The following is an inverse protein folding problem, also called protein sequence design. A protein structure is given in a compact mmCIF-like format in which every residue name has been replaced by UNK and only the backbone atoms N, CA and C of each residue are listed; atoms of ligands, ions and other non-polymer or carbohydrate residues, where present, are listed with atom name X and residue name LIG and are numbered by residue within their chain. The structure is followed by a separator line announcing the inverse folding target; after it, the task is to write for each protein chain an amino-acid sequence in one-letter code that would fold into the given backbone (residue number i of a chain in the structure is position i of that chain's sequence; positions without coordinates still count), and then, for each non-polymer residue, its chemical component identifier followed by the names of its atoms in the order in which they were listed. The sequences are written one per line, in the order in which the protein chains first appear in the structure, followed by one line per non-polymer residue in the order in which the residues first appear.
data_IF_160331274874
#
_entry.id   IF_160331274874
#
_cell.length_a   1.000
_cell.length_b   1.000
_cell.length_c   1.000
_cell.angle_alpha   90.00
_cell.angle_beta   90.00
_cell.angle_gamma   90.00
#
_symmetry.space_group_name_H-M   'P 1'
#
loop_
_entity.id
_entity.type
_entity.pdbx_description
1 polymer ?
#
# COMPACT_ATOMS: atom_id res chain seq x y z
N UNK A 1 7.57 22.53 51.73
CA UNK A 1 8.26 23.21 50.94
C UNK A 1 8.38 22.88 49.64
N UNK A 2 8.00 24.10 48.67
CA UNK A 2 7.93 24.10 47.16
C UNK A 2 8.89 24.82 46.61
N UNK A 3 9.69 23.88 45.79
CA UNK A 3 10.76 24.42 44.67
C UNK A 3 10.10 24.09 42.97
N UNK A 4 9.77 24.76 42.84
CA UNK A 4 9.16 25.01 41.01
C UNK A 4 10.66 25.24 40.52
N UNK A 5 10.54 24.72 39.10
CA UNK A 5 11.82 25.03 38.19
C UNK A 5 12.04 24.45 36.97
N UNK A 6 10.86 24.18 35.98
CA UNK A 6 11.47 23.94 34.26
C UNK A 6 11.99 24.81 33.56
N UNK A 7 13.26 24.53 33.45
CA UNK A 7 14.12 25.77 32.55
C UNK A 7 13.14 25.29 30.87
N UNK A 8 13.58 26.06 29.69
CA UNK A 8 12.83 26.27 28.54
C UNK A 8 14.31 25.59 27.80
N UNK A 9 14.05 24.76 26.82
CA UNK A 9 14.90 23.88 25.78
C UNK A 9 14.95 25.18 25.29
N UNK A 10 16.68 25.41 24.15
CA UNK A 10 16.94 26.49 23.51
C UNK A 10 16.45 25.78 22.23
N UNK A 11 16.24 26.54 21.26
CA UNK A 11 16.10 26.27 19.57
C UNK A 11 17.43 26.78 19.21
N UNK A 12 17.64 25.71 18.14
CA UNK A 12 18.65 25.94 17.59
C UNK A 12 18.35 26.20 15.96
N UNK A 13 18.76 27.33 15.89
CA UNK A 13 18.02 27.56 14.61
C UNK A 13 19.51 27.60 13.73
N UNK A 14 18.81 26.62 12.24
CA UNK A 14 19.65 26.44 11.52
C UNK A 14 19.58 27.63 10.19
N UNK A 15 20.84 27.77 10.09
CA UNK A 15 21.33 29.28 8.61
C UNK A 15 21.25 28.63 7.64
N UNK A 16 20.54 28.18 6.43
CA UNK A 16 21.22 27.78 5.37
C UNK A 16 21.27 29.20 4.71
N UNK A 17 22.90 28.98 3.89
CA UNK A 17 23.16 30.16 2.76
C UNK A 17 22.38 30.12 1.45
N UNK A 18 21.59 30.95 1.26
CA UNK A 18 21.29 31.02 -0.59
C UNK A 18 22.29 31.47 -1.86
N UNK A 19 22.35 30.12 -2.32
CA UNK A 19 22.83 30.28 -3.98
C UNK A 19 21.91 30.57 -4.72
N UNK A 20 22.43 31.56 -5.64
CA UNK A 20 21.01 32.14 -6.54
C UNK A 20 21.21 31.24 -7.79
N UNK A 21 20.46 30.90 -8.38
CA UNK A 21 19.58 30.78 -9.67
C UNK A 21 18.26 29.77 -9.88
N UNK A 22 17.10 30.54 -10.16
CA UNK A 22 16.40 29.68 -10.68
C UNK A 22 14.89 29.27 -9.87
N UNK A 23 14.02 30.49 -10.08
CA UNK A 23 12.73 30.23 -9.19
C UNK A 23 11.89 29.22 -9.01
N UNK A 24 12.21 28.00 -8.52
CA UNK A 24 11.91 26.78 -7.64
C UNK A 24 10.58 27.43 -7.21
N UNK A 25 9.16 27.35 -7.22
CA UNK A 25 8.11 27.56 -6.08
C UNK A 25 8.27 26.19 -5.53
N UNK A 26 9.15 26.36 -4.28
CA UNK A 26 9.29 25.50 -3.01
C UNK A 26 7.76 25.69 -2.38
N UNK A 27 6.91 25.12 -2.38
CA UNK A 27 5.68 24.96 -1.48
C UNK A 27 5.96 23.91 -0.10
N UNK A 28 6.76 24.96 0.90
CA UNK A 28 7.39 24.73 2.07
C UNK A 28 6.40 24.22 2.70
N UNK A 29 5.59 23.25 3.12
CA UNK A 29 4.84 23.25 4.32
C UNK A 29 5.06 23.15 5.62
N UNK A 30 5.12 24.51 6.50
CA UNK A 30 5.43 24.57 8.02
C UNK A 30 4.30 24.07 8.77
N UNK A 31 4.75 23.41 9.58
CA UNK A 31 3.36 22.13 10.25
C UNK A 31 3.64 23.49 11.47
N UNK A 32 4.42 24.55 11.89
CA UNK A 32 4.07 25.33 12.70
C UNK A 32 2.84 26.60 12.18
N UNK A 33 2.46 27.10 11.12
CA UNK A 33 1.91 28.19 10.95
C UNK A 33 0.75 27.81 10.15
N UNK A 34 -0.32 27.20 10.52
CA UNK A 34 -1.75 26.82 10.52
C UNK A 34 -2.69 26.71 11.01
N UNK A 35 -2.49 27.23 11.92
CA UNK A 35 -3.41 27.58 13.54
C UNK A 35 -4.24 29.02 13.28
N UNK A 36 -5.38 28.45 11.77
CA UNK A 36 -6.01 29.39 11.50
C UNK A 36 -7.05 29.58 10.37
N UNK A 37 -6.84 28.00 9.73
CA UNK A 37 -7.34 28.01 8.05
C UNK A 37 -8.89 27.36 8.60
N UNK A 38 -9.96 27.44 8.79
CA UNK A 38 -10.72 26.99 9.06
C UNK A 38 -11.28 26.36 7.68
N UNK A 39 -10.71 25.06 7.28
CA UNK A 39 -11.34 24.61 5.95
C UNK A 39 -12.72 24.50 5.70
N UNK A 40 -13.60 24.98 5.16
CA UNK A 40 -15.12 24.70 4.86
C UNK A 40 -15.39 23.19 5.18
N UNK A 41 -15.98 22.74 5.64
CA UNK A 41 -16.85 21.76 5.85
C UNK A 41 -17.50 21.47 4.46
N UNK A 42 -17.21 20.26 4.01
CA UNK A 42 -17.62 20.00 2.80
C UNK A 42 -19.18 19.60 2.25
N UNK A 43 -20.35 20.43 2.58
CA UNK A 43 -21.38 19.68 2.80
C UNK A 43 -21.87 19.43 1.07
N UNK A 44 -21.33 18.86 0.56
CA UNK A 44 -21.82 18.25 -0.70
C UNK A 44 -20.42 17.43 -1.58
N UNK A 45 -20.87 15.69 -1.42
CA UNK A 45 -19.66 15.20 -2.46
C UNK A 45 -18.94 16.23 -3.26
N UNK A 46 -17.68 16.65 -3.09
CA UNK A 46 -17.40 16.96 -4.73
C UNK A 46 -17.25 15.74 -5.77
N UNK A 47 -17.26 16.41 -6.36
CA UNK A 47 -17.48 15.37 -7.55
C UNK A 47 -16.10 14.77 -8.22
N UNK A 48 -15.44 15.29 -7.52
CA UNK A 48 -14.01 14.52 -7.43
C UNK A 48 -13.23 14.75 -6.28
N UNK A 49 -12.89 13.57 -5.98
CA UNK A 49 -11.86 13.36 -5.01
C UNK A 49 -9.97 13.48 -5.10
N UNK A 50 -10.18 13.92 -6.63
CA UNK A 50 -8.57 13.80 -6.98
C UNK A 50 -9.24 15.19 -8.03
N UNK A 51 -7.57 15.87 -8.25
CA UNK A 51 -6.91 16.70 -8.73
C UNK A 51 -5.75 16.34 -9.42
N UNK A 52 -5.74 16.12 -10.83
CA UNK A 52 -4.44 16.17 -11.39
C UNK A 52 -4.00 17.24 -12.04
N UNK A 53 -2.91 17.54 -11.62
CA UNK A 53 -1.65 18.54 -11.22
C UNK A 53 -0.84 18.46 -12.27
N UNK A 54 -0.33 17.98 -12.76
CA UNK A 54 0.44 17.78 -13.91
C UNK A 54 0.41 15.91 -14.66
N UNK A 55 0.69 16.24 -15.89
CA UNK A 55 1.01 14.68 -16.59
C UNK A 55 3.05 15.16 -17.22
N UNK A 56 3.01 13.87 -17.52
CA UNK A 56 4.39 13.84 -18.16
C UNK A 56 4.02 14.12 -19.70
N UNK A 57 5.43 14.30 -20.34
CA UNK A 57 4.77 14.70 -22.21
C UNK A 57 4.45 13.12 -22.50
N UNK A 58 5.55 12.37 -22.13
CA UNK A 58 6.50 11.09 -22.67
C UNK A 58 5.96 9.98 -22.06
N UNK A 59 5.11 9.51 -21.54
CA UNK A 59 4.22 8.76 -20.90
C UNK A 59 2.95 8.71 -20.18
N UNK A 60 1.97 8.39 -19.55
CA UNK A 60 1.02 8.11 -19.21
C UNK A 60 1.13 8.47 -17.58
N UNK A 61 2.45 8.89 -16.99
CA UNK A 61 2.57 9.10 -15.70
C UNK A 61 2.02 10.94 -15.25
N UNK A 62 1.82 10.92 -14.09
CA UNK A 62 0.87 12.11 -13.88
C UNK A 62 1.22 12.32 -12.52
N UNK A 63 1.15 13.63 -12.20
CA UNK A 63 1.19 13.84 -10.88
C UNK A 63 -0.33 14.46 -10.20
N UNK A 64 -0.91 14.29 -8.86
CA UNK A 64 -2.08 14.78 -8.91
C UNK A 64 -2.25 14.58 -7.01
N UNK A 65 -3.24 15.27 -6.77
CA UNK A 65 -3.52 15.28 -5.51
C UNK A 65 -5.35 14.61 -5.11
N UNK A 66 -4.97 13.72 -4.00
CA UNK A 66 -5.99 13.16 -3.54
C UNK A 66 -6.33 13.77 -2.45
N UNK A 67 -7.40 14.11 -2.13
CA UNK A 67 -8.19 15.19 -0.88
C UNK A 67 -8.82 13.75 0.15
N UNK A 68 -8.66 13.80 1.28
CA UNK A 68 -9.12 13.33 2.05
C UNK A 68 -9.64 13.86 3.35
N UNK A 69 -10.54 13.57 4.06
CA UNK A 69 -10.89 14.09 5.56
C UNK A 69 -9.36 14.05 6.64
N UNK A 70 -8.69 13.24 6.37
CA UNK A 70 -7.23 13.05 7.14
C UNK A 70 -5.90 13.55 6.26
N UNK A 71 -6.97 14.76 5.31
CA UNK A 71 -5.62 15.61 4.54
C UNK A 71 -5.35 15.43 3.20
N UNK A 72 -4.34 16.06 3.00
CA UNK A 72 -3.84 15.84 1.09
C UNK A 72 -2.57 14.53 1.08
N UNK A 73 -3.26 13.79 -0.18
CA UNK A 73 -2.09 12.59 -0.40
C UNK A 73 -1.93 12.64 -1.74
N UNK A 74 -0.42 13.27 -1.68
CA UNK A 74 -0.15 13.56 -3.10
C UNK A 74 0.57 12.15 -4.17
N UNK A 75 0.18 12.12 -5.09
CA UNK A 75 0.07 10.67 -6.10
C UNK A 75 1.72 10.90 -7.39
N UNK A 76 1.97 10.28 -7.98
CA UNK A 76 1.73 8.40 -7.54
C UNK A 76 2.40 8.49 -6.24
N UNK A 77 2.13 7.24 -4.87
CA UNK A 77 2.06 7.10 -4.23
C UNK A 77 2.23 5.70 -3.50
N UNK A 78 2.83 4.85 -2.82
CA UNK A 78 3.66 3.49 -2.56
C UNK A 78 2.36 3.69 -0.86
N UNK A 79 1.52 3.06 -0.61
CA UNK A 79 1.06 2.78 0.95
C UNK A 79 1.50 1.97 1.92
N UNK A 80 1.99 1.83 2.62
CA UNK A 80 2.73 0.95 3.64
C UNK A 80 1.49 -0.10 4.35
N UNK A 81 1.63 -1.14 3.73
CA UNK A 81 -0.04 -2.01 4.70
C UNK A 81 0.50 -2.11 5.70
N UNK A 82 -0.44 -2.21 6.87
CA UNK A 82 -0.96 -2.03 8.11
C UNK A 82 -2.14 -3.53 8.27
N UNK A 83 -1.68 -4.54 8.17
CA UNK A 83 -2.85 -5.50 7.60
C UNK A 83 -3.73 -5.58 8.93
N UNK A 84 -3.11 -5.85 10.16
CA UNK A 84 -3.84 -5.60 11.24
C UNK A 84 -3.89 -4.67 12.28
N UNK A 85 -4.18 -3.29 11.44
CA UNK A 85 -4.53 -1.75 12.43
C UNK A 85 -2.75 -1.57 12.73
N UNK A 86 -1.92 -1.98 12.12
CA UNK A 86 -0.51 -1.93 12.02
C UNK A 86 0.26 -2.45 11.11
N UNK A 87 1.41 -1.25 10.49
CA UNK A 87 2.23 -1.57 9.70
C UNK A 87 3.53 -2.68 10.34
N UNK A 88 3.85 -3.81 9.92
CA UNK A 88 4.34 -4.31 10.96
C UNK A 88 5.52 -3.98 11.07
N UNK A 89 6.44 -4.25 12.54
CA UNK A 89 7.56 -3.79 13.16
C UNK A 89 7.48 -1.63 13.14
N UNK A 90 6.22 -1.19 12.60
CA UNK A 90 6.36 0.14 13.02
C UNK A 90 5.40 1.24 13.69
N UNK A 91 6.19 1.56 14.16
CA UNK A 91 4.58 2.74 14.74
C UNK A 91 4.36 3.61 14.09
N UNK A 92 3.25 4.12 14.23
CA UNK A 92 2.57 5.79 13.76
C UNK A 92 3.44 7.02 13.20
N UNK A 93 4.60 6.33 14.67
CA UNK A 93 5.68 7.82 14.68
C UNK A 93 6.89 7.51 13.55
N UNK A 94 7.19 6.21 13.44
CA UNK A 94 7.87 5.97 12.55
C UNK A 94 7.48 5.75 11.16
N UNK A 95 5.97 6.16 11.15
CA UNK A 95 5.28 5.82 9.54
C UNK A 95 5.54 7.37 9.53
N UNK A 96 5.52 8.78 10.39
CA UNK A 96 5.32 9.78 10.02
C UNK A 96 6.39 10.53 9.84
N UNK A 97 7.41 9.88 10.69
CA UNK A 97 9.13 10.52 10.36
C UNK A 97 9.50 9.82 8.74
N UNK A 98 9.02 8.43 8.58
CA UNK A 98 9.54 8.43 7.08
C UNK A 98 8.58 9.09 6.07
N UNK A 99 7.59 10.27 6.84
CA UNK A 99 6.56 10.82 5.67
C UNK A 99 5.82 10.06 4.89
N UNK A 100 5.27 8.76 5.60
CA UNK A 100 3.85 7.99 4.52
C UNK A 100 2.94 9.08 5.13
N UNK A 101 2.13 9.58 3.97
CA UNK A 101 0.59 10.15 3.89
C UNK A 101 -0.44 9.62 4.13
N UNK A 102 -0.73 8.06 3.48
CA UNK A 102 -1.24 7.31 3.74
C UNK A 102 -0.77 5.63 3.84
N UNK A 103 -1.52 4.57 4.94
CA UNK A 103 -1.53 3.35 4.86
C UNK A 103 -3.06 2.74 4.32
N UNK A 104 -2.41 1.59 3.94
CA UNK A 104 -3.93 0.50 4.08
C UNK A 104 -3.86 -0.40 5.15
N UNK A 105 -5.33 -0.49 5.85
CA UNK A 105 -5.37 -1.59 6.76
C UNK A 105 -6.31 -3.04 5.91
N UNK A 106 -6.42 -4.08 6.05
CA UNK A 106 -7.30 -5.26 5.75
C UNK A 106 -8.52 -5.26 6.45
N UNK A 107 -9.06 -5.12 5.76
CA UNK A 107 -10.92 -5.65 6.43
C UNK A 107 -11.08 -6.88 6.55
N UNK A 108 -10.33 -7.89 6.29
CA UNK A 108 -10.35 -9.23 6.50
C UNK A 108 -10.14 -9.84 7.88
N UNK A 109 -8.71 -8.75 8.19
CA UNK A 109 -8.51 -9.35 9.39
C UNK A 109 -8.94 -8.73 10.47
N UNK A 110 -9.37 -7.08 10.14
CA UNK A 110 -10.04 -6.46 11.56
C UNK A 110 -11.07 -6.79 11.63
N UNK A 111 -11.86 -7.74 10.36
CA UNK A 111 -13.23 -8.29 10.65
C UNK A 111 -13.37 -9.44 11.71
N UNK A 112 -12.80 -10.03 11.67
CA UNK A 112 -12.18 -11.26 12.49
C UNK A 112 -11.84 -11.22 13.52
N UNK A 113 -10.36 -9.76 13.95
CA UNK A 113 -10.24 -9.48 15.20
C UNK A 113 -9.38 -8.28 14.91
N UNK A 114 -9.73 -7.21 15.48
CA UNK A 114 -10.64 -7.76 17.45
C UNK A 114 -12.32 -7.41 16.98
N UNK A 115 -13.06 -7.24 15.19
CA UNK A 115 -14.53 -7.06 15.31
C UNK A 115 -14.32 -5.68 14.81
N UNK A 116 -15.01 -5.35 13.50
CA UNK A 116 -15.42 -3.83 13.31
C UNK A 116 -16.16 -3.42 13.75
N UNK A 117 -17.04 -3.64 14.79
CA UNK A 117 -17.74 -3.01 15.97
C UNK A 117 -16.85 -2.83 17.13
N UNK A 118 -16.33 -3.30 17.56
CA UNK A 118 -15.41 -2.83 18.35
C UNK A 118 -13.95 -2.27 18.59
N UNK A 119 -13.17 -1.91 17.23
CA UNK A 119 -12.82 -0.44 16.59
C UNK A 119 -13.90 0.65 16.15
N UNK A 120 -15.28 0.61 15.73
CA UNK A 120 -16.27 1.71 15.98
C UNK A 120 -16.11 1.93 17.32
N UNK A 121 -16.71 1.44 17.88
CA UNK A 121 -17.12 1.95 19.44
C UNK A 121 -15.98 3.07 20.01
N UNK A 122 -14.62 2.34 19.65
CA UNK A 122 -13.29 3.17 19.95
C UNK A 122 -13.18 3.97 19.21
N UNK A 123 -13.95 4.95 18.63
CA UNK A 123 -13.82 5.92 17.61
C UNK A 123 -13.14 5.16 16.09
N UNK A 124 -13.48 4.39 15.33
CA UNK A 124 -12.62 4.08 14.14
C UNK A 124 -11.24 3.51 14.14
N UNK A 125 -10.63 3.65 12.90
CA UNK A 125 -8.93 3.00 13.05
C UNK A 125 -8.20 4.04 13.18
N UNK A 126 -8.33 5.33 13.19
CA UNK A 126 -7.60 5.94 13.25
C UNK A 126 -7.29 6.58 14.46
N UNK A 127 -8.22 6.43 15.54
CA UNK A 127 -8.14 6.75 17.12
C UNK A 127 -7.80 5.41 17.49
N UNK A 128 -7.97 4.50 16.93
CA UNK A 128 -7.96 2.70 17.71
C UNK A 128 -6.05 2.54 17.50
N UNK A 129 -5.54 3.33 16.20
CA UNK A 129 -4.25 3.10 15.91
C UNK A 129 -3.38 4.36 16.42
N UNK A 130 -3.81 5.85 17.08
CA UNK A 130 -3.38 6.84 16.85
C UNK A 130 -2.81 7.18 15.79
N UNK A 131 -3.21 7.13 14.40
CA UNK A 131 -3.07 7.40 13.33
C UNK A 131 -3.62 8.31 12.68
N UNK A 132 -2.90 9.70 12.42
CA UNK A 132 -3.45 10.90 12.18
C UNK A 132 -3.68 11.20 10.46
N UNK A 133 -2.87 10.21 9.90
CA UNK A 133 -3.00 10.30 8.05
C UNK A 133 -3.64 9.57 7.23
N UNK A 134 -3.70 10.08 5.95
CA UNK A 134 -5.18 8.88 5.44
C UNK A 134 -5.19 7.07 5.97
N UNK A 135 -6.35 6.76 5.62
CA UNK A 135 -6.33 4.98 5.72
C UNK A 135 -7.00 4.54 4.75
N UNK A 136 -6.56 3.73 3.37
CA UNK A 136 -7.58 3.04 2.79
C UNK A 136 -8.04 1.63 3.20
N UNK A 137 -9.13 0.85 3.04
CA UNK A 137 -8.87 0.03 3.59
C UNK A 137 -9.27 -1.15 2.04
N UNK A 138 -8.80 -2.67 2.07
CA UNK A 138 -9.54 -3.45 0.57
C UNK A 138 -10.90 -3.85 1.62
N UNK A 139 -11.68 -4.59 0.50
CA UNK A 139 -12.73 -5.43 0.45
C UNK A 139 -12.39 -6.32 1.31
N UNK A 140 -11.57 -7.03 1.65
CA UNK A 140 -11.31 -8.09 2.07
C UNK A 140 -11.57 -9.64 1.34
N UNK A 141 -11.84 -9.56 0.35
CA UNK A 141 -12.37 -10.52 -1.42
C UNK A 141 -11.14 -10.76 -1.89
N UNK A 142 -9.90 -10.50 -1.33
CA UNK A 142 -8.66 -11.42 -2.27
C UNK A 142 -8.27 -11.98 -0.94
N UNK A 143 -8.23 -11.73 0.30
CA UNK A 143 -8.17 -12.80 1.48
C UNK A 143 -9.25 -13.82 1.61
N UNK A 144 -10.28 -13.31 1.44
CA UNK A 144 -11.10 -14.65 1.16
C UNK A 144 -10.78 -15.52 0.26
N UNK A 145 -10.10 -15.00 -1.00
CA UNK A 145 -9.97 -16.12 -1.85
C UNK A 145 -8.86 -16.60 -1.99
N UNK A 146 -7.95 -16.21 -1.30
CA UNK A 146 -6.18 -16.23 -1.53
C UNK A 146 -6.21 -17.27 0.17
N UNK A 147 -6.85 -17.54 1.41
CA UNK A 147 -6.70 -18.25 2.05
C UNK A 147 -7.54 -19.08 2.29
N UNK A 148 -8.64 -19.29 1.95
CA UNK A 148 -9.13 -20.25 2.12
C UNK A 148 -9.47 -21.47 0.99
N UNK A 149 -9.33 -22.89 1.36
CA UNK A 149 -9.14 -23.74 0.26
C UNK A 149 -11.08 -24.00 -0.12
N UNK A 150 -11.78 -24.13 1.26
CA UNK A 150 -13.07 -24.45 1.10
C UNK A 150 -13.82 -23.22 1.66
N UNK A 151 -14.62 -22.60 0.36
CA UNK A 151 -15.35 -21.67 0.16
C UNK A 151 -16.57 -21.88 -0.66
N UNK A 152 -17.35 -20.91 -0.72
CA UNK A 152 -18.74 -21.12 -1.76
C UNK A 152 -19.04 -19.52 -2.06
N UNK A 153 -18.86 -19.21 -3.22
CA UNK A 153 -19.26 -18.36 -3.67
C UNK A 153 -20.54 -18.47 -4.73
N UNK A 154 -21.32 -17.63 -4.41
CA UNK A 154 -22.41 -17.23 -4.75
C UNK A 154 -22.85 -15.55 -5.31
N UNK A 155 -23.84 -15.19 -6.10
CA UNK A 155 -24.15 -13.87 -6.80
C UNK A 155 -24.58 -13.23 -5.39
N UNK A 156 -24.90 -13.89 -4.16
CA UNK A 156 -25.23 -13.46 -2.81
C UNK A 156 -24.33 -12.20 -1.86
N UNK A 157 -23.07 -13.70 -2.70
CA UNK A 157 -21.96 -12.78 -1.79
C UNK A 157 -20.73 -14.62 -1.15
N UNK A 158 -20.16 -14.58 -0.59
CA UNK A 158 -18.93 -15.99 -0.32
C UNK A 158 -18.94 -16.11 1.49
N UNK A 159 -19.40 -17.28 1.64
CA UNK A 159 -19.30 -18.50 2.83
C UNK A 159 -17.77 -18.83 3.15
N UNK A 160 -17.49 -18.37 3.68
CA UNK A 160 -15.69 -18.54 4.16
C UNK A 160 -15.33 -19.50 5.74
N UNK A 161 -14.75 -20.02 5.87
CA UNK A 161 -14.16 -20.53 7.32
C UNK A 161 -13.09 -19.67 8.10
N UNK A 162 -13.21 -18.77 9.40
CA UNK A 162 -12.25 -18.02 9.69
C UNK A 162 -11.19 -19.14 9.87
N UNK A 163 -9.56 -18.24 9.33
CA UNK A 163 -8.10 -18.94 10.11
C UNK A 163 -8.22 -18.72 11.35
N UNK A 164 -8.79 -18.14 12.26
CA UNK A 164 -8.64 -18.01 13.73
C UNK A 164 -9.20 -18.95 14.77
N UNK A 165 -10.19 -19.41 14.29
CA UNK A 165 -11.21 -20.55 14.84
C UNK A 165 -11.82 -21.26 13.99
N UNK A 166 -11.80 -21.73 13.03
CA UNK A 166 -13.13 -22.11 12.10
C UNK A 166 -14.59 -21.44 11.93
N UNK A 167 -14.66 -21.28 12.53
CA UNK A 167 -16.23 -20.26 12.41
C UNK A 167 -16.64 -19.76 11.28
N UNK A 168 -17.65 -20.59 10.54
CA UNK A 168 -18.70 -19.92 9.08
C UNK A 168 -18.56 -18.58 9.37
N UNK A 169 -18.33 -18.05 8.08
CA UNK A 169 -18.48 -16.42 8.00
C UNK A 169 -19.15 -16.22 6.54
N UNK A 170 -20.13 -14.99 6.42
CA UNK A 170 -20.92 -14.76 5.13
C UNK A 170 -20.57 -13.52 5.14
N UNK A 171 -19.82 -13.27 3.93
CA UNK A 171 -19.51 -11.94 3.12
C UNK A 171 -20.19 -11.75 2.21
N UNK A 172 -21.02 -10.42 2.34
CA UNK A 172 -22.18 -9.84 1.51
C UNK A 172 -21.80 -8.36 0.92
N UNK A 173 -21.74 -7.81 0.15
CA UNK A 173 -21.54 -6.50 -0.56
C UNK A 173 -21.97 -5.55 0.40
N UNK A 174 -22.92 -5.40 1.30
CA UNK A 174 -23.55 -4.85 2.05
C UNK A 174 -23.17 -4.88 3.41
N UNK A 175 -22.46 -5.94 3.63
CA UNK A 175 -21.77 -6.82 5.13
C UNK A 175 -19.98 -5.75 4.96
N UNK A 176 -19.65 -6.02 3.68
CA UNK A 176 -17.98 -5.38 3.06
C UNK A 176 -18.27 -3.28 3.14
N UNK A 177 -19.36 -3.14 2.92
CA UNK A 177 -19.63 -2.20 3.40
C UNK A 177 -20.19 -1.76 5.06
N UNK A 178 -20.73 -2.03 5.39
CA UNK A 178 -21.19 -2.11 6.45
C UNK A 178 -19.63 -1.95 7.15
N UNK A 179 -18.40 -2.83 7.33
CA UNK A 179 -17.47 -3.31 7.56
C UNK A 179 -16.95 -2.40 7.84
N UNK A 180 -16.29 -1.71 6.42
CA UNK A 180 -15.51 -0.87 6.08
C UNK A 180 -16.11 0.75 6.89
N UNK A 181 -17.29 1.07 6.66
CA UNK A 181 -17.85 2.18 7.48
C UNK A 181 -17.27 2.06 9.15
N UNK A 182 -17.97 1.13 9.52
CA UNK A 182 -17.44 1.01 11.29
C UNK A 182 -16.15 0.63 11.51
N UNK A 183 -14.68 0.56 10.56
CA UNK A 183 -13.60 0.85 10.52
C UNK A 183 -12.72 2.44 10.32
N UNK A 184 -14.15 2.98 9.83
CA UNK A 184 -13.79 4.49 9.47
C UNK A 184 -12.92 5.34 8.65
N UNK A 185 -12.37 3.77 7.67
CA UNK A 185 -11.19 4.47 6.96
C UNK A 185 -11.79 6.14 5.45
N UNK A 186 -10.92 6.53 5.10
CA UNK A 186 -10.85 7.62 4.37
C UNK A 186 -11.62 7.09 2.89
N UNK A 187 -11.33 5.61 2.07
CA UNK A 187 -11.03 5.16 1.17
C UNK A 187 -11.61 3.76 1.40
N UNK A 188 -12.46 3.69 1.13
CA UNK A 188 -13.38 1.77 0.83
C UNK A 188 -13.35 1.45 0.09
N UNK A 189 -12.98 0.15 -0.99
CA UNK A 189 -13.17 -0.55 -1.71
C UNK A 189 -14.79 -1.41 -1.94
N UNK A 190 -15.12 -1.64 -3.36
CA UNK A 190 -15.98 -2.78 -3.39
C UNK A 190 -15.67 -3.70 -3.08
N UNK A 191 -16.10 -4.78 -2.88
CA UNK A 191 -16.34 -6.55 -2.83
C UNK A 191 -15.95 -6.66 -4.03
N UNK A 192 -15.16 -7.99 -4.40
CA UNK A 192 -14.79 -8.29 -5.62
C UNK A 192 -14.35 -9.59 -5.65
N UNK A 193 -14.47 -10.20 -6.93
CA UNK A 193 -14.15 -11.90 -6.78
C UNK A 193 -12.73 -12.09 -7.31
N UNK A 194 -11.37 -11.85 -6.56
CA UNK A 194 -9.91 -12.03 -7.14
C UNK A 194 -10.09 -13.40 -7.62
N UNK A 195 -9.28 -13.73 -8.83
CA UNK A 195 -9.55 -15.09 -9.54
C UNK A 195 -7.49 -15.62 -9.89
N UNK A 196 -7.84 -16.88 -10.25
CA UNK A 196 -7.06 -16.85 -11.10
C UNK A 196 -6.62 -16.42 -12.44
N UNK A 197 -5.33 -15.72 -13.10
CA UNK A 197 -5.70 -14.60 -14.24
C UNK A 197 -5.37 -15.44 -15.87
N UNK A 198 -5.24 -16.47 -15.48
CA UNK A 198 -4.87 -17.26 -17.35
C UNK A 198 -6.43 -17.70 -17.04
N UNK A 199 -7.47 -18.21 -16.20
CA UNK A 199 -8.65 -19.24 -16.41
C UNK A 199 -9.51 -18.46 -17.04
N UNK A 200 -9.98 -18.30 -18.22
CA UNK A 200 -10.94 -17.10 -18.96
C UNK A 200 -12.16 -17.40 -18.82
N UNK A 201 -12.26 -18.64 -18.59
CA UNK A 201 -13.94 -19.75 -18.08
C UNK A 201 -14.38 -18.68 -16.79
N UNK A 202 -13.82 -19.36 -15.79
CA UNK A 202 -13.66 -18.72 -14.56
C UNK A 202 -14.01 -17.16 -14.24
N UNK A 203 -13.08 -16.05 -15.10
CA UNK A 203 -13.10 -14.93 -15.15
C UNK A 203 -14.10 -14.56 -15.83
N UNK A 204 -14.68 -14.68 -16.59
CA UNK A 204 -16.19 -14.43 -17.35
C UNK A 204 -17.00 -14.31 -15.76
N UNK A 205 -17.45 -15.27 -15.06
CA UNK A 205 -18.19 -15.82 -14.22
C UNK A 205 -18.19 -14.67 -13.02
N UNK A 206 -16.74 -14.77 -12.57
CA UNK A 206 -16.25 -13.77 -11.61
C UNK A 206 -16.82 -12.53 -11.82
N UNK A 207 -16.42 -12.15 -13.00
CA UNK A 207 -16.55 -10.48 -13.59
C UNK A 207 -17.92 -10.31 -13.41
N UNK A 208 -19.07 -11.00 -13.79
CA UNK A 208 -20.34 -11.22 -13.79
C UNK A 208 -20.83 -11.03 -12.61
N UNK A 209 -20.48 -11.23 -11.22
CA UNK A 209 -20.50 -11.30 -9.76
C UNK A 209 -20.14 -10.05 -9.37
N UNK A 210 -18.47 -9.60 -9.83
CA UNK A 210 -17.85 -8.35 -9.54
C UNK A 210 -18.56 -6.99 -9.94
N UNK A 211 -19.21 -7.23 -10.56
CA UNK A 211 -20.08 -6.15 -11.66
C UNK A 211 -21.36 -6.02 -10.25
N UNK A 212 -22.60 -6.99 -10.54
CA UNK A 212 -23.46 -7.22 -9.52
C UNK A 212 -22.72 -6.44 -7.99
N UNK A 213 -21.89 -7.14 -7.27
CA UNK A 213 -21.49 -6.60 -6.12
C UNK A 213 -20.72 -5.49 -6.18
N UNK A 214 -20.53 -4.77 -7.11
CA UNK A 214 -19.81 -3.44 -7.15
C UNK A 214 -21.39 -2.33 -7.03
N UNK A 215 -22.44 -2.70 -7.74
CA UNK A 215 -23.75 -1.85 -7.65
C UNK A 215 -24.44 -2.14 -6.46
N UNK A 216 -24.18 -3.67 -5.41
CA UNK A 216 -24.97 -3.41 -4.19
C UNK A 216 -23.97 -2.62 -3.20
N UNK A 217 -22.66 -2.92 -3.34
CA UNK A 217 -21.53 -1.94 -2.81
C UNK A 217 -22.19 -0.43 -2.68
N UNK A 218 -22.50 -0.16 -3.60
CA UNK A 218 -22.46 1.50 -3.95
C UNK A 218 -24.12 1.67 -3.68
N UNK A 219 -24.83 1.13 -3.77
CA UNK A 219 -26.62 1.19 -2.64
C UNK A 219 -26.35 0.88 -1.10
N UNK A 220 -25.55 0.22 -0.80
CA UNK A 220 -25.23 0.36 0.84
C UNK A 220 -24.19 1.20 1.37
N UNK A 221 -23.74 1.87 0.57
CA UNK A 221 -22.36 2.41 0.76
C UNK A 221 -23.28 4.42 1.67
N UNK A 222 -23.25 4.71 2.81
CA UNK A 222 -23.72 5.61 3.29
C UNK A 222 -23.20 6.74 3.79
N UNK A 223 -21.80 6.33 3.60
CA UNK A 223 -21.10 7.35 4.46
C UNK A 223 -20.67 8.40 3.29
N UNK A 224 -20.78 9.74 3.83
CA UNK A 224 -20.34 10.36 2.91
C UNK A 224 -19.31 11.32 2.88
N UNK A 225 -17.85 10.77 3.98
CA UNK A 225 -16.96 11.53 4.35
C UNK A 225 -16.32 10.07 4.20
N UNK A 226 -16.34 9.17 3.46
CA UNK A 226 -15.87 8.03 3.01
C UNK A 226 -15.66 7.65 1.21
N UNK A 227 -14.93 7.89 0.34
CA UNK A 227 -14.64 7.83 -0.95
C UNK A 227 -15.02 6.07 -1.25
N UNK A 228 -15.84 5.96 -1.93
CA UNK A 228 -15.91 4.36 -2.54
C UNK A 228 -15.51 4.34 -4.02
N UNK A 229 -13.72 3.17 -3.90
CA UNK A 229 -13.15 2.50 -5.22
C UNK A 229 -14.09 1.37 -5.53
N UNK A 230 -14.68 1.51 -7.21
CA UNK A 230 -14.88 0.52 -8.08
C UNK A 230 -13.35 -0.32 -8.34
N UNK A 231 -13.23 -1.79 -8.28
CA UNK A 231 -12.33 -2.49 -9.02
C UNK A 231 -12.29 -2.90 -9.98
N UNK A 232 -11.64 -2.80 -11.24
CA UNK A 232 -11.72 -3.13 -12.08
C UNK A 232 -11.11 -4.85 -12.44
N UNK A 233 -11.65 -5.85 -12.97
CA UNK A 233 -11.17 -6.89 -12.92
C UNK A 233 -11.17 -7.85 -14.46
N UNK A 234 -10.54 -9.18 -14.42
CA UNK A 234 -11.06 -9.33 -15.85
C UNK A 234 -9.39 -10.45 -16.16
N UNK A 235 -8.57 -10.23 -15.14
CA UNK A 235 -7.23 -11.41 -15.54
C UNK A 235 -6.44 -10.76 -16.52
N UNK A 236 -5.77 -11.46 -17.29
CA UNK A 236 -4.77 -11.16 -18.46
C UNK A 236 -5.90 -10.93 -19.86
N UNK A 237 -7.15 -11.13 -19.77
CA UNK A 237 -7.85 -10.58 -20.91
C UNK A 237 -8.56 -9.31 -21.37
N UNK A 238 -7.51 -8.48 -22.32
CA UNK A 238 -8.10 -7.48 -23.01
C UNK A 238 -9.34 -7.47 -23.05
N UNK A 239 -10.10 -8.12 -23.64
CA UNK A 239 -11.80 -7.24 -23.55
C UNK A 239 -12.26 -7.20 -22.29
N UNK A 240 -12.37 -8.65 -21.29
CA UNK A 240 -12.60 -8.81 -20.17
C UNK A 240 -12.59 -7.19 -19.56
N UNK A 241 -10.86 -6.84 -18.85
CA UNK A 241 -10.87 -5.86 -18.84
C UNK A 241 -11.45 -4.19 -19.28
N UNK A 242 -11.79 -4.64 -21.03
CA UNK A 242 -12.46 -3.14 -21.04
C UNK A 242 -13.83 -3.33 -20.94
N UNK A 243 -15.20 -4.39 -21.06
CA UNK A 243 -16.17 -4.31 -20.53
C UNK A 243 -16.23 -4.31 -18.81
N UNK A 244 -15.08 -4.75 -17.86
CA UNK A 244 -15.31 -4.28 -16.75
C UNK A 244 -15.27 -2.42 -16.46
N UNK A 245 -14.02 -1.82 -17.12
CA UNK A 245 -14.15 -0.71 -17.14
C UNK A 245 -15.14 0.07 -17.29
N UNK A 246 -15.71 -0.05 -18.88
CA UNK A 246 -17.00 0.17 -19.28
C UNK A 246 -18.43 0.02 -18.00
N UNK A 247 -18.33 -1.33 -17.54
CA UNK A 247 -19.60 -1.34 -16.47
C UNK A 247 -19.48 -0.17 -15.36
N UNK A 248 -18.10 -0.63 -14.95
CA UNK A 248 -17.58 0.29 -13.42
C UNK A 248 -17.44 1.81 -13.82
N UNK A 249 -17.15 2.35 -14.50
CA UNK A 249 -16.93 3.68 -15.00
C UNK A 249 -18.75 4.13 -15.25
N UNK A 250 -19.75 3.41 -15.47
CA UNK A 250 -21.19 3.99 -15.91
C UNK A 250 -21.74 4.19 -14.41
N UNK A 251 -21.09 3.61 -13.43
CA UNK A 251 -21.54 3.39 -11.86
C UNK A 251 -20.99 4.71 -11.31
N UNK A 252 -20.01 5.51 -11.23
CA UNK A 252 -19.48 6.57 -11.49
C UNK A 252 -18.96 7.07 -10.40
N UNK A 253 -17.92 5.82 -9.82
CA UNK A 253 -17.28 5.65 -8.89
C UNK A 253 -16.51 7.23 -8.30
N UNK A 254 -16.05 7.66 -7.44
CA UNK A 254 -14.93 8.53 -6.78
C UNK A 254 -13.59 8.48 -7.72
N UNK A 255 -12.96 6.77 -7.20
CA UNK A 255 -11.81 6.13 -7.69
C UNK A 255 -11.90 5.37 -8.64
N UNK A 256 -11.00 4.39 -8.97
CA UNK A 256 -10.95 3.28 -9.57
C UNK A 256 -10.10 2.27 -9.47
N UNK A 257 -9.85 1.10 -9.09
CA UNK A 257 -8.50 0.26 -8.68
C UNK A 257 -8.28 -0.80 -10.01
N UNK A 258 -7.35 -1.14 -10.19
CA UNK A 258 -6.88 -2.66 -11.30
C UNK A 258 -6.71 -3.93 -10.17
N UNK A 259 -7.21 -5.09 -10.04
CA UNK A 259 -7.60 -6.30 -9.41
C UNK A 259 -7.24 -7.07 -9.88
N UNK A 260 -6.76 -8.01 -9.15
CA UNK A 260 -6.20 -9.60 -9.58
C UNK A 260 -5.19 -9.62 -10.61
N UNK A 261 -4.13 -8.80 -10.83
CA UNK A 261 -2.71 -8.93 -11.14
C UNK A 261 -2.31 -8.77 -10.07
N UNK A 262 -0.46 -9.77 -10.18
CA UNK A 262 0.29 -9.93 -9.57
C UNK A 262 0.12 -11.34 -8.78
N UNK A 263 -0.96 -11.95 -9.52
CA UNK A 263 -1.38 -13.24 -8.62
C UNK A 263 -1.39 -14.72 -9.42
N UNK A 264 -0.28 -14.29 -10.73
CA UNK A 264 0.36 -15.80 -11.32
C UNK A 264 0.93 -15.35 -12.55
N UNK A 265 0.40 -14.46 -12.94
CA UNK A 265 1.01 -13.49 -14.45
C UNK A 265 2.18 -13.28 -14.42
N UNK A 266 2.81 -13.53 -16.33
CA UNK A 266 4.02 -12.72 -15.95
C UNK A 266 4.00 -11.28 -16.00
N UNK A 267 5.21 -10.67 -15.57
CA UNK A 267 5.24 -9.16 -15.73
C UNK A 267 5.29 -8.18 -17.21
N UNK A 268 5.09 -9.10 -17.84
CA UNK A 268 4.62 -8.60 -19.40
C UNK A 268 3.29 -8.98 -19.78
N UNK A 269 2.84 -9.90 -18.95
CA UNK A 269 1.33 -9.98 -19.11
C UNK A 269 0.59 -8.81 -18.12
N UNK A 270 1.80 -8.47 -16.83
CA UNK A 270 0.56 -7.35 -16.15
C UNK A 270 0.89 -5.78 -16.98
N UNK A 271 1.85 -5.51 -17.40
CA UNK A 271 2.28 -4.58 -17.66
C UNK A 271 1.65 -3.92 -19.23
N UNK A 272 1.53 -5.13 -19.76
CA UNK A 272 0.69 -4.94 -21.10
C UNK A 272 -0.79 -5.23 -20.56
N UNK A 273 -1.26 -5.36 -19.93
CA UNK A 273 -2.75 -5.51 -19.39
C UNK A 273 -2.94 -3.95 -18.64
N UNK A 274 -2.02 -3.63 -17.97
CA UNK A 274 -1.72 -2.20 -17.44
C UNK A 274 -2.12 -1.13 -18.34
N UNK A 275 -0.99 -1.42 -19.48
CA UNK A 275 -1.52 0.45 -20.44
C UNK A 275 -2.37 -0.06 -21.24
N UNK A 276 -3.08 -1.02 -21.36
CA UNK A 276 -4.70 -1.59 -22.36
C UNK A 276 -5.92 -0.91 -21.13
N UNK A 277 -5.45 -1.26 -20.02
CA UNK A 277 -7.15 -0.70 -18.58
C UNK A 277 -6.91 0.37 -18.52
N UNK A 278 -5.48 0.84 -18.28
CA UNK A 278 -5.57 2.41 -17.45
C UNK A 278 -6.45 3.53 -18.12
N UNK A 279 -5.90 3.75 -20.04
CA UNK A 279 -6.41 4.66 -20.36
C UNK A 279 -8.22 4.28 -20.54
N UNK A 280 -8.68 3.45 -19.84
CA UNK A 280 -10.20 2.95 -20.76
C UNK A 280 -10.60 4.10 -18.86
N UNK A 281 -9.49 4.09 -17.83
CA UNK A 281 -9.98 5.22 -16.61
C UNK A 281 -10.25 6.61 -16.68
N UNK A 282 -11.04 6.89 -16.22
CA UNK A 282 -11.66 8.30 -16.03
C UNK A 282 -10.35 8.91 -15.95
N UNK A 283 -10.10 10.10 -16.43
CA UNK A 283 -8.98 10.82 -16.46
C UNK A 283 -8.67 11.59 -15.32
N UNK A 284 -10.06 12.30 -14.93
CA UNK A 284 -10.02 13.05 -13.25
C UNK A 284 -10.21 12.62 -11.55
N UNK A 285 -10.17 11.19 -12.10
CA UNK A 285 -10.03 10.06 -10.84
C UNK A 285 -8.70 9.36 -10.70
N UNK A 286 -8.87 9.14 -9.76
CA UNK A 286 -7.54 8.36 -9.08
C UNK A 286 -7.36 7.09 -9.47
N UNK A 287 -6.33 5.78 -9.69
CA UNK A 287 -6.10 4.99 -10.27
C UNK A 287 -5.32 4.19 -9.64
N UNK A 288 -5.54 2.83 -9.06
CA UNK A 288 -4.86 2.36 -7.51
C UNK A 288 -4.81 1.00 -8.52
N UNK A 289 -3.71 0.28 -8.26
CA UNK A 289 -2.75 -0.80 -8.89
C UNK A 289 -2.97 -1.40 -7.19
N UNK A 290 -3.54 -2.44 -6.89
CA UNK A 290 -3.83 -3.63 -5.86
C UNK A 290 -2.59 -4.56 -5.97
N UNK A 291 -2.05 -4.94 -4.65
CA UNK A 291 -1.12 -5.44 -4.20
C UNK A 291 -0.10 -5.61 -4.80
N UNK A 292 0.25 -4.63 -5.44
CA UNK A 292 1.71 -4.80 -6.57
C UNK A 292 2.52 -3.61 -5.83
N UNK A 293 4.22 -3.76 -5.97
CA UNK A 293 4.71 -3.06 -5.08
C UNK A 293 6.42 -3.47 -4.66
N UNK A 294 6.95 -3.82 -5.86
CA UNK A 294 8.68 -4.24 -6.21
C UNK A 294 8.59 -2.97 -7.01
N UNK A 295 9.66 -1.96 -6.28
CA UNK A 295 10.37 -1.40 -7.04
C UNK A 295 10.23 -0.69 -8.82
N UNK A 296 10.20 -2.08 -9.23
CA UNK A 296 10.57 -2.01 -10.71
C UNK A 296 8.89 -1.48 -11.31
N UNK A 297 8.36 -2.77 -10.54
CA UNK A 297 6.53 -2.68 -10.88
C UNK A 297 6.03 -1.05 -10.26
N UNK A 298 6.85 -0.28 -9.44
CA UNK A 298 6.07 1.12 -8.99
C UNK A 298 6.37 1.62 -10.20
N UNK A 299 7.77 1.44 -10.65
CA UNK A 299 8.59 2.78 -11.87
C UNK A 299 7.40 2.49 -13.16
N UNK A 300 7.30 1.24 -13.19
CA UNK A 300 6.55 0.73 -14.63
C UNK A 300 4.68 0.84 -14.20
N UNK A 301 4.24 0.68 -13.24
CA UNK A 301 2.46 1.30 -13.33
C UNK A 301 2.74 2.80 -13.56
N UNK A 302 3.69 3.17 -12.91
CA UNK A 302 3.26 5.11 -12.67
C UNK A 302 3.73 5.44 -14.19
N UNK A 303 4.29 4.84 -15.14
CA UNK A 303 4.66 4.85 -16.94
C UNK A 303 3.45 5.36 -17.38
N UNK A 304 2.09 4.15 -16.72
CA UNK A 304 1.45 3.71 -17.54
C UNK A 304 -0.11 4.51 -16.88
N UNK A 305 0.19 5.37 -16.00
CA UNK A 305 -0.83 6.49 -15.24
C UNK A 305 -1.60 5.86 -14.13
N UNK A 306 -0.94 4.90 -13.32
CA UNK A 306 -1.32 4.49 -11.90
C UNK A 306 -0.91 5.47 -11.01
N UNK A 307 -1.57 5.97 -9.96
CA UNK A 307 -1.91 6.93 -8.78
C UNK A 307 -1.40 6.07 -7.73
N UNK A 308 -1.78 5.10 -7.09
CA UNK A 308 -1.80 5.05 -5.89
C UNK A 308 -1.43 3.03 -5.65
N UNK A 309 -0.24 2.64 -5.31
CA UNK A 309 0.22 1.54 -4.84
C UNK A 309 0.04 0.70 -3.45
N UNK A 310 0.04 -0.22 -3.53
CA UNK A 310 0.33 -1.16 -1.71
C UNK A 310 1.36 -2.33 -2.53
N UNK A 311 2.04 -3.03 -1.02
CA UNK A 311 2.27 -3.84 -0.82
C UNK A 311 2.58 -4.58 0.31
N UNK A 312 2.96 -5.48 0.67
CA UNK A 312 3.44 -6.35 1.93
C UNK A 312 4.65 -6.70 1.65
N UNK A 313 5.15 -6.64 0.43
CA UNK A 313 6.94 -7.15 -0.16
C UNK A 313 7.76 -6.14 0.81
N UNK A 314 7.65 -4.99 0.65
CA UNK A 314 8.66 -4.36 1.43
C UNK A 314 8.79 -4.81 2.60
N UNK A 315 8.02 -4.68 3.66
CA UNK A 315 8.30 -4.94 5.35
C UNK A 315 8.13 -6.61 5.53
N UNK A 316 7.70 -7.59 4.09
CA UNK A 316 7.76 -9.00 4.48
C UNK A 316 9.33 -9.64 4.29
N UNK A 317 9.97 -8.85 2.87
CA UNK A 317 11.68 -8.68 2.97
C UNK A 317 12.30 -8.37 4.37
N UNK A 318 12.16 -7.09 4.39
CA UNK A 318 12.77 -6.76 5.74
C UNK A 318 12.83 -7.66 6.70
N UNK A 319 11.83 -8.08 7.17
CA UNK A 319 11.63 -9.14 8.04
C UNK A 319 12.22 -10.50 8.45
N UNK A 320 12.74 -10.59 6.75
CA UNK A 320 13.43 -11.83 6.38
C UNK A 320 14.61 -11.80 6.04
N UNK A 321 14.90 -10.40 6.55
CA UNK A 321 16.45 -9.71 5.99
C UNK A 321 17.07 -9.34 4.85
N UNK A 322 16.30 -8.91 4.11
CA UNK A 322 16.12 -8.41 2.20
C UNK A 322 16.04 -6.91 2.63
N UNK A 323 16.46 -6.30 1.71
CA UNK A 323 16.30 -4.73 2.08
C UNK A 323 16.49 -4.25 0.37
N UNK A 324 15.74 -3.17 0.12
CA UNK A 324 16.08 -2.46 -1.15
C UNK A 324 17.80 -1.60 -1.02
N UNK A 325 17.95 -2.15 -2.18
CA UNK A 325 19.59 -1.06 -2.46
C UNK A 325 19.10 -0.39 -4.09
N UNK A 326 20.05 0.79 -4.10
CA UNK A 326 19.58 1.33 -5.83
C UNK A 326 20.04 0.30 -6.82
N UNK A 327 21.14 -0.43 -6.63
CA UNK A 327 21.24 -1.54 -7.65
C UNK A 327 20.58 -2.62 -7.21
N UNK A 328 18.86 -3.17 -6.43
CA UNK A 328 18.19 -4.14 -6.28
C UNK A 328 18.61 -4.37 -5.04
N UNK A 329 18.25 -5.88 -4.82
CA UNK A 329 17.94 -6.06 -3.73
C UNK A 329 19.21 -7.14 -2.88
N UNK A 330 19.03 -6.40 -1.77
CA UNK A 330 20.58 -6.74 -1.35
C UNK A 330 20.04 -7.87 0.32
N UNK A 331 20.14 -9.25 0.11
CA UNK A 331 20.37 -10.30 1.12
C UNK A 331 21.19 -9.67 2.60
N UNK A 332 20.97 -9.20 3.70
CA UNK A 332 21.67 -9.07 4.94
C UNK A 332 22.29 -10.43 5.46
N UNK A 333 21.92 -11.40 5.19
CA UNK A 333 22.35 -12.90 5.35
C UNK A 333 23.59 -13.49 5.13
N UNK A 334 23.96 -12.69 3.78
CA UNK A 334 25.38 -12.73 2.68
C UNK A 334 26.62 -12.36 3.96
N UNK A 335 27.31 -13.66 3.63
CA UNK A 335 28.98 -13.32 4.33
C UNK A 335 29.43 -12.02 4.36
N UNK A 336 29.47 -11.37 2.63
CA UNK A 336 30.11 -10.95 2.54
C UNK A 336 29.83 -9.19 3.36
N UNK A 337 28.47 -9.30 4.11
CA UNK A 337 28.39 -7.95 4.94
C UNK A 337 29.10 -8.53 6.48
N UNK A 338 29.53 -9.62 6.01
CA UNK A 338 30.10 -9.44 7.70
C UNK A 338 30.94 -8.09 8.57
N UNK A 339 31.40 -7.51 7.66
CA UNK A 339 33.12 -6.73 8.19
C UNK A 339 32.20 -5.59 7.41
N UNK A 340 31.05 -5.24 6.47
CA UNK A 340 30.92 -4.53 5.92
C UNK A 340 30.55 -2.95 6.50
N UNK A 341 31.33 -1.77 6.84
CA UNK A 341 31.03 -1.00 7.73
C UNK A 341 29.86 -0.19 7.46
N UNK A 342 29.81 -0.15 5.74
CA UNK A 342 28.51 1.02 4.98
C UNK A 342 27.39 1.11 5.47
N UNK A 343 26.30 1.72 5.27
CA UNK A 343 25.10 1.61 5.29
C UNK A 343 24.67 0.82 4.16
N UNK A 344 23.33 -0.06 4.19
CA UNK A 344 22.45 -0.47 3.06
C UNK A 344 22.19 0.73 2.13
N UNK A 345 22.14 2.06 2.02
CA UNK A 345 22.84 2.87 1.03
C UNK A 345 23.40 4.44 1.38
N UNK A 346 24.44 4.35 0.77
CA UNK A 346 24.73 5.46 0.80
C UNK A 346 24.21 7.04 0.44
N UNK A 347 24.36 7.96 0.99
CA UNK A 347 23.39 8.89 1.16
C UNK A 347 21.88 8.89 1.06
N UNK A 348 21.49 7.79 2.02
CA UNK A 348 20.02 7.37 2.19
C UNK A 348 20.10 8.22 3.57
N UNK A 349 19.01 8.70 3.89
CA UNK A 349 18.16 9.51 5.07
C UNK A 349 17.65 8.84 5.75
N UNK A 350 16.98 8.38 5.70
CA UNK A 350 16.27 7.20 6.88
C UNK A 350 17.58 6.67 8.20
N UNK A 351 16.67 6.41 9.13
CA UNK A 351 17.50 6.26 10.22
C UNK A 351 18.30 5.12 10.58
N UNK A 352 17.78 4.31 9.85
CA UNK A 352 19.03 2.94 9.53
C UNK A 352 20.12 3.45 9.46
N UNK A 353 19.73 4.05 7.96
CA UNK A 353 21.06 4.58 7.15
C UNK A 353 22.10 4.91 7.40
N UNK A 354 21.49 6.11 8.48
CA UNK A 354 22.53 7.31 9.07
C UNK A 354 23.30 6.65 10.52
N UNK A 355 22.69 5.63 11.00
CA UNK A 355 23.15 5.35 12.25
C UNK A 355 23.55 3.88 12.77
N UNK A 356 23.81 2.65 11.25
CA UNK A 356 23.72 1.39 11.42
C UNK A 356 24.49 0.79 10.00
N UNK A 357 25.31 0.54 10.38
CA UNK A 357 26.05 -0.58 9.35
C UNK A 357 25.33 -1.62 8.90
N UNK A 358 25.63 -1.85 7.66
CA UNK A 358 25.67 -3.66 7.29
C UNK A 358 25.93 -4.43 7.91
N UNK A 359 27.08 -4.74 8.57
CA UNK A 359 27.93 -5.50 9.58
C UNK A 359 26.81 -5.76 10.41
N UNK A 360 26.43 -4.44 11.41
CA UNK A 360 25.55 -4.83 12.42
C UNK A 360 23.95 -5.39 12.12
N UNK A 361 23.34 -4.72 10.83
CA UNK A 361 22.39 -5.24 11.02
C UNK A 361 22.17 -6.71 10.21
N UNK A 362 23.57 -7.27 9.72
CA UNK A 362 23.46 -8.44 9.43
C UNK A 362 23.45 -9.61 10.74
N UNK A 363 24.41 -8.40 11.59
CA UNK A 363 24.20 -9.87 12.71
C UNK A 363 22.82 -9.76 13.57
N UNK A 364 22.15 -8.62 13.78
CA UNK A 364 20.89 -8.93 14.29
C UNK A 364 19.65 -9.49 13.82
N UNK A 365 19.97 -9.33 12.19
CA UNK A 365 19.31 -10.64 11.31
C UNK A 365 19.08 -11.98 11.68
N UNK A 366 20.83 -12.41 11.77
CA UNK A 366 21.27 -13.96 11.92
C UNK A 366 20.88 -14.10 13.70
N UNK A 367 21.11 -13.29 14.44
CA UNK A 367 20.13 -13.34 15.65
C UNK A 367 19.18 -13.42 16.20
N UNK A 368 18.25 -12.99 15.13
CA UNK A 368 17.34 -12.85 15.16
C UNK A 368 15.97 -11.95 15.78
N UNK A 369 17.21 -11.05 16.39
CA UNK A 369 17.17 -9.71 16.84
C UNK A 369 15.55 -9.05 16.40
N UNK A 370 14.47 -8.71 16.73
CA UNK A 370 13.36 -7.58 16.86
C UNK A 370 13.79 -6.72 16.27
N UNK A 371 14.52 -5.87 16.89
CA UNK A 371 15.17 -4.17 16.32
C UNK A 371 15.38 -4.56 14.90
N UNK A 372 16.74 -5.54 14.72
CA UNK A 372 16.80 -5.93 13.14
C UNK A 372 15.75 -6.02 12.38
N UNK A 373 14.14 -6.19 12.67
CA UNK A 373 13.18 -6.12 11.51
C UNK A 373 12.57 -4.61 11.82
N UNK A 374 12.99 -4.39 12.30
CA UNK A 374 12.15 -2.81 12.64
C UNK A 374 13.15 -1.64 11.37
N UNK A 375 14.58 -1.94 11.71
CA UNK A 375 15.35 -0.98 11.18
C UNK A 375 15.35 -1.25 9.72
N UNK A 376 15.28 -2.93 9.25
CA UNK A 376 15.14 -3.06 7.94
C UNK A 376 13.98 -2.74 7.18
N UNK A 377 12.93 -2.54 8.02
CA UNK A 377 11.41 -2.59 8.08
C UNK A 377 12.06 -0.87 7.41
N UNK A 378 12.05 -0.16 8.52
CA UNK A 378 12.40 1.41 7.97
C UNK A 378 12.65 1.87 7.30
N UNK A 379 14.22 0.85 6.37
CA UNK A 379 14.56 1.40 5.32
C UNK A 379 13.96 1.06 3.89
N UNK A 380 13.53 0.03 4.59
CA UNK A 380 12.39 -0.71 2.87
C UNK A 380 11.57 0.09 2.48
N UNK A 381 10.46 0.79 3.45
CA UNK A 381 9.55 1.67 3.73
C UNK A 381 9.89 2.92 3.29
N UNK A 382 11.27 3.48 3.65
CA UNK A 382 11.74 4.93 3.36
C UNK A 382 12.23 4.63 1.70
N UNK A 383 12.53 3.59 1.26
CA UNK A 383 13.13 3.64 0.27
C UNK A 383 11.33 3.44 -1.01
N UNK A 384 10.73 2.77 -0.51
CA UNK A 384 9.10 2.87 -1.97
C UNK A 384 8.93 4.38 -1.31
N UNK A 385 8.67 5.49 -0.18
CA UNK A 385 8.57 6.19 -0.38
C UNK A 385 9.31 7.41 -0.89
N UNK A 386 10.59 7.21 -0.87
CA UNK A 386 11.64 8.07 -1.69
C UNK A 386 11.12 7.72 -2.93
N UNK A 387 11.12 6.43 -3.85
CA UNK A 387 10.81 6.27 -5.30
C UNK A 387 9.42 7.07 -5.31
N UNK A 388 8.65 7.09 -4.93
CA UNK A 388 7.43 7.91 -5.33
C UNK A 388 7.48 9.31 -5.42
N UNK A 389 8.11 9.73 -3.99
CA UNK A 389 8.51 11.07 -4.36
C UNK A 389 9.70 11.84 -5.17
N UNK A 390 10.20 10.77 -5.49
CA UNK A 390 10.98 11.10 -6.95
C UNK A 390 10.77 11.07 -8.43
N UNK A 391 9.58 10.02 -8.15
CA UNK A 391 9.22 10.09 -9.55
C UNK A 391 8.21 11.39 -9.98
N UNK A 392 7.37 12.03 -8.41
CA UNK A 392 6.79 13.12 -8.83
C UNK A 392 7.65 14.36 -9.21
N UNK A 393 8.93 14.16 -8.66
CA UNK A 393 9.70 15.32 -9.53
C UNK A 393 10.48 15.13 -10.21
N UNK A 394 10.42 14.42 -10.92
CA UNK A 394 10.41 13.86 -12.28
C UNK A 394 9.58 14.05 -13.48
N UNK A 395 7.98 13.89 -12.86
CA UNK A 395 7.15 14.15 -13.58
C UNK A 395 6.89 15.51 -13.90
N UNK A 396 6.83 16.40 -12.67
CA UNK A 396 7.03 17.63 -12.88
C UNK A 396 7.90 18.87 -12.98
N UNK A 397 9.18 18.23 -13.58
CA UNK A 397 9.95 18.37 -14.06
C UNK A 397 10.54 18.21 -15.84
N UNK A 398 9.14 17.12 -16.00
CA UNK A 398 9.52 16.75 -17.62
C UNK A 398 10.66 15.71 -17.91
N UNK A 399 10.92 15.36 -16.35
CA UNK A 399 12.31 14.02 -17.12
C UNK A 399 12.02 12.88 -16.59
N UNK A 400 10.66 12.40 -16.90
CA UNK A 400 10.01 11.36 -16.10
C UNK A 400 11.06 9.82 -16.91
N UNK A 401 10.54 9.97 -18.06
CA UNK A 401 11.38 9.35 -19.03
C UNK A 401 12.78 8.56 -18.80
N UNK A 402 13.40 9.72 -18.90
CA UNK A 402 15.09 9.58 -18.04
C UNK A 402 15.15 9.08 -16.96
N UNK A 403 14.61 9.99 -16.35
CA UNK A 403 14.81 8.78 -15.21
C UNK A 403 13.92 7.29 -14.91
N UNK A 404 13.24 6.62 -15.67
CA UNK A 404 12.45 5.47 -16.01
C UNK A 404 13.42 4.74 -16.62
N UNK A 405 14.19 5.99 -17.47
CA UNK A 405 15.28 4.52 -18.52
C UNK A 405 16.63 4.14 -17.81
N UNK A 406 16.70 5.44 -16.47
CA UNK A 406 18.11 5.05 -15.87
C UNK A 406 17.67 4.20 -14.84
N UNK A 407 16.88 4.44 -14.23
CA UNK A 407 16.24 3.51 -13.24
C UNK A 407 16.04 1.97 -13.44
N UNK A 408 15.36 1.94 -13.99
CA UNK A 408 14.96 0.14 -14.99
C UNK A 408 16.65 -0.31 -15.88
N UNK A 409 17.61 0.24 -16.27
CA UNK A 409 18.60 -0.09 -16.33
C UNK A 409 19.58 -0.29 -15.85
N UNK A 410 19.88 0.08 -14.35
CA UNK A 410 20.43 -0.35 -13.66
C UNK A 410 20.07 -0.68 -12.61
N UNK A 411 18.59 -1.14 -12.06
CA UNK A 411 18.18 -1.75 -11.10
C UNK A 411 17.81 -3.38 -11.82
N UNK A 412 18.69 -3.93 -10.59
CA UNK A 412 18.80 -5.93 -10.86
C UNK A 412 16.95 -6.14 -10.23
N UNK A 413 17.08 -6.90 -11.05
CA UNK A 413 15.37 -7.33 -10.50
C UNK A 413 16.01 -8.98 -10.05
N UNK A 414 15.89 -9.22 -9.09
CA UNK A 414 16.60 -10.56 -8.63
C UNK A 414 15.73 -11.69 -9.28
N UNK A 415 16.21 -12.63 -9.70
CA UNK A 415 15.74 -13.52 -10.90
C UNK A 415 14.24 -14.32 -10.79
N UNK A 416 13.94 -13.95 -11.72
CA UNK A 416 11.90 -14.06 -11.99
C UNK A 416 11.90 -14.96 -11.83
N UNK A 417 12.70 -16.55 -12.18
CA UNK A 417 12.71 -17.63 -12.10
C UNK A 417 12.55 -18.15 -10.53
N UNK A 418 13.14 -17.46 -9.70
CA UNK A 418 12.86 -18.22 -8.22
C UNK A 418 11.28 -17.33 -7.98
N UNK A 419 10.88 -16.40 -8.61
CA UNK A 419 9.39 -15.79 -8.21
C UNK A 419 8.55 -17.12 -8.65
N UNK A 420 8.42 -17.06 -9.21
CA UNK A 420 7.55 -18.63 -9.90
C UNK A 420 7.69 -19.80 -9.11
N UNK A 421 8.86 -19.89 -8.75
CA UNK A 421 8.98 -21.13 -7.55
C UNK A 421 8.32 -21.04 -5.91
N UNK A 422 8.56 -19.66 -5.68
CA UNK A 422 7.87 -19.05 -4.51
C UNK A 422 6.68 -18.77 -4.36
N UNK A 423 6.31 -19.01 -5.38
CA UNK A 423 4.41 -18.99 -5.47
C UNK A 423 4.01 -20.22 -5.37
N UNK A 424 4.40 -21.47 -5.50
CA UNK A 424 4.11 -22.99 -5.20
C UNK A 424 4.55 -23.70 -4.37
N UNK A 425 5.18 -22.99 -3.06
CA UNK A 425 5.26 -24.19 -1.72
C UNK A 425 4.91 -22.97 -0.52
N UNK A 426 4.05 -22.67 -0.37
CA UNK A 426 3.58 -22.34 0.91
C UNK A 426 3.00 -23.67 1.28
N UNK A 427 4.37 -24.34 1.77
CA UNK A 427 4.08 -25.44 2.92
C UNK A 427 4.48 -24.91 4.41
N UNK A 428 2.97 -25.54 5.06
CA UNK A 428 2.71 -24.42 6.31
C UNK A 428 3.51 -25.07 7.36
N UNK A 429 4.64 -24.55 7.86
CA UNK A 429 5.20 -24.54 9.14
C UNK A 429 4.59 -25.85 9.98
N UNK A 430 5.27 -26.90 10.57
CA UNK A 430 5.22 -27.88 11.20
C UNK A 430 5.36 -27.13 12.70
N UNK A 431 3.90 -27.96 12.87
CA UNK A 431 3.50 -27.25 14.23
C UNK A 431 4.98 -27.62 15.11
N UNK A 432 5.59 -27.09 16.49
CA UNK A 432 7.10 -27.54 16.64
C UNK A 432 6.39 -28.34 17.60
N UNK A 433 7.00 -29.72 17.89
CA UNK A 433 6.29 -30.99 18.98
C UNK A 433 7.04 -29.99 20.24
N UNK A 434 6.10 -29.83 20.75
CA UNK A 434 6.05 -29.31 22.44
C UNK A 434 6.20 -30.52 22.79
N UNK A 435 7.32 -31.29 22.54
CA UNK A 435 7.88 -32.59 23.93
C UNK A 435 8.92 -32.38 24.17
N UNK A 436 9.33 -31.06 25.27
CA UNK A 436 10.37 -31.81 26.27
C UNK A 436 10.20 -32.42 26.96
N UNK A 437 10.43 -33.44 27.53
CA UNK A 437 10.16 -33.99 28.78
C UNK A 437 10.61 -33.82 29.88
N UNK A 438 10.17 -33.27 30.84
CA UNK A 438 10.79 -33.29 32.01
C UNK A 438 10.84 -34.23 32.40
N UNK A 439 12.27 -34.75 32.86
CA UNK A 439 13.46 -35.97 33.46
C UNK A 439 12.90 -35.35 34.65
N UNK A 440 12.09 -36.08 35.42
CA UNK A 440 12.13 -36.39 36.69
C UNK A 440 13.80 -37.01 37.55
N UNK A 441 14.49 -36.46 38.01
CA UNK A 441 15.73 -36.55 39.38
C UNK A 441 15.73 -35.34 40.26
#
# INVERSE_FOLDING_TARGET
MVVTGRQPVRQVGAVAQAVDAGRVLAVTINPQQDAGIQVPRLTNQPSSCFELVQRDSGSAARVGLLHTPHGLVPTPIFCPVGTQATVKTLSPQDLLELGAPMILANTYHLYLRPGSATIARLGGLHRFMAWDGAILTDSGGYQVFSLQTLRQVSDDGVTFRSHLDGSEQYLTPEKAMFIQEELGSDIAMVLDECTQPLDRAYNVQALRRTHLWAERCLRAHTRADQALFGIVQGGVFPDLRAESARVLTALDFPGYAVGGLSVGESKEQMYSILEQTAPLLPEFKPRYLMGVGSPEDLVEGVARGIDIFDCVLPTRLARNGAVFGPEGRLNLRNASYREDPRPIQDGCTCYTCRTFSRAYLRHLVLAEEILGLRLNTVHNIHFMLQLARTMRLAISEGTFSAFRHDFISHYNVANADLRAEGHHTWRPSKPRDSKASIGED
#
